data_IF_021002769203
#
_entry.id   IF_021002769203
#
_cell.length_a   1.000
_cell.length_b   1.000
_cell.length_c   1.000
_cell.angle_alpha   90.00
_cell.angle_beta   90.00
_cell.angle_gamma   90.00
#
_symmetry.space_group_name_H-M   'P 1'
#
loop_
_entity.id
_entity.type
_entity.pdbx_description
1 polymer ?
#
# COMPACT_ATOMS: atom_id res chain seq x y z
N UNK A 1 -0.87 -20.67 -62.32
CA UNK A 1 0.80 -20.16 -62.56
C UNK A 1 1.33 -18.48 -62.24
N UNK A 2 1.92 -18.12 -61.06
CA UNK A 2 3.11 -17.17 -60.80
C UNK A 2 3.36 -17.46 -59.54
N UNK A 3 4.16 -18.49 -59.02
CA UNK A 3 5.27 -18.71 -57.91
C UNK A 3 6.54 -17.32 -57.92
N UNK A 4 6.61 -16.76 -57.34
CA UNK A 4 7.92 -16.06 -56.54
C UNK A 4 8.20 -15.83 -55.37
N UNK A 5 8.84 -16.42 -54.95
CA UNK A 5 9.87 -16.59 -54.13
C UNK A 5 10.62 -15.53 -53.12
N UNK A 6 10.43 -16.48 -52.17
CA UNK A 6 10.88 -15.80 -50.67
C UNK A 6 12.52 -15.95 -50.84
N UNK A 7 12.93 -14.35 -50.36
CA UNK A 7 14.02 -13.98 -50.00
C UNK A 7 14.89 -13.91 -48.32
N UNK A 8 14.98 -14.92 -47.87
CA UNK A 8 15.82 -14.64 -46.40
C UNK A 8 17.03 -13.88 -46.41
N UNK A 9 16.71 -12.68 -45.62
CA UNK A 9 17.90 -11.66 -45.79
C UNK A 9 18.29 -12.07 -44.09
N UNK A 10 19.28 -12.98 -43.99
CA UNK A 10 20.17 -13.22 -42.81
C UNK A 10 21.06 -12.12 -42.48
N UNK A 11 20.85 -10.66 -41.93
CA UNK A 11 21.87 -9.93 -41.87
C UNK A 11 22.64 -10.03 -40.64
N UNK A 12 23.45 -10.47 -40.50
CA UNK A 12 24.45 -10.93 -39.12
C UNK A 12 25.08 -9.60 -39.18
N UNK A 13 24.74 -8.71 -38.14
CA UNK A 13 25.83 -7.19 -37.95
C UNK A 13 26.57 -7.54 -36.65
N UNK A 14 27.76 -7.17 -36.70
CA UNK A 14 28.61 -7.45 -35.79
C UNK A 14 28.54 -6.90 -34.44
N UNK A 15 28.80 -7.97 -33.56
CA UNK A 15 28.94 -7.11 -32.27
C UNK A 15 30.34 -5.85 -31.99
N UNK A 16 29.91 -4.82 -31.74
CA UNK A 16 30.92 -3.50 -31.42
C UNK A 16 31.14 -3.95 -29.86
N UNK A 17 31.97 -4.41 -29.36
CA UNK A 17 32.21 -4.01 -27.86
C UNK A 17 33.37 -2.60 -27.60
N UNK A 18 32.56 -2.06 -27.17
CA UNK A 18 33.04 -0.84 -26.71
C UNK A 18 33.39 -1.12 -25.15
N UNK A 19 34.66 -1.01 -25.18
CA UNK A 19 35.19 -1.15 -23.52
C UNK A 19 35.15 0.05 -23.09
N UNK A 20 34.57 0.12 -21.89
CA UNK A 20 34.15 1.83 -21.27
C UNK A 20 35.01 1.62 -20.05
N UNK A 21 36.03 1.99 -20.03
CA UNK A 21 36.58 2.39 -18.61
C UNK A 21 36.32 2.72 -17.46
N UNK A 22 36.70 1.58 -16.71
CA UNK A 22 36.64 1.70 -15.05
C UNK A 22 37.46 2.55 -14.55
N UNK A 23 36.41 3.59 -13.75
CA UNK A 23 36.79 4.95 -13.40
C UNK A 23 36.56 4.72 -12.00
N UNK A 24 37.63 3.97 -10.81
CA UNK A 24 37.66 3.59 -9.61
C UNK A 24 38.13 5.23 -9.16
N UNK A 25 36.73 6.10 -9.00
CA UNK A 25 36.69 7.43 -7.84
C UNK A 25 36.28 7.00 -6.40
N UNK A 26 37.86 6.61 -5.93
CA UNK A 26 38.17 6.58 -4.29
C UNK A 26 37.76 8.26 -3.56
N UNK A 27 36.77 8.40 -3.34
CA UNK A 27 36.82 9.79 -2.91
C UNK A 27 36.88 9.19 -1.42
N UNK A 28 37.24 10.36 -0.96
CA UNK A 28 37.78 10.24 1.13
C UNK A 28 36.58 10.38 1.64
N UNK A 29 36.18 9.71 2.60
CA UNK A 29 35.08 9.54 3.46
C UNK A 29 35.81 10.70 4.56
N UNK A 30 34.78 11.50 4.41
CA UNK A 30 34.89 12.58 5.23
C UNK A 30 33.74 11.87 6.65
N UNK A 31 34.80 11.77 7.46
CA UNK A 31 34.21 11.89 8.85
C UNK A 31 33.63 12.79 9.79
N UNK A 32 32.97 12.75 8.87
CA UNK A 32 31.92 14.22 9.72
C UNK A 32 31.79 13.96 11.51
N UNK A 33 32.46 14.49 12.48
CA UNK A 33 31.94 14.17 13.55
C UNK A 33 30.32 15.14 14.25
N UNK A 34 30.07 14.07 14.62
CA UNK A 34 28.66 14.53 15.08
C UNK A 34 28.68 15.37 16.93
N UNK A 35 28.40 16.51 16.66
CA UNK A 35 28.26 17.41 17.77
C UNK A 35 27.29 16.93 18.56
N UNK A 36 27.87 16.12 19.69
CA UNK A 36 26.86 15.60 20.42
C UNK A 36 25.98 16.96 21.38
N UNK A 37 25.32 17.99 21.28
CA UNK A 37 24.62 19.15 21.94
C UNK A 37 24.10 18.44 22.69
N UNK A 38 23.79 19.29 23.91
CA UNK A 38 23.47 18.77 25.17
C UNK A 38 21.51 18.59 25.37
N UNK A 39 21.50 17.35 25.82
CA UNK A 39 20.41 17.16 26.03
C UNK A 39 19.41 17.59 26.98
N UNK A 40 18.10 18.29 26.79
CA UNK A 40 17.20 18.85 28.17
C UNK A 40 17.23 17.63 29.04
N UNK A 41 17.45 18.06 30.14
CA UNK A 41 16.88 16.91 31.25
C UNK A 41 15.64 17.72 31.44
N UNK A 42 14.49 16.74 30.95
CA UNK A 42 13.21 16.95 31.32
C UNK A 42 12.88 16.56 32.95
N UNK A 43 12.73 17.31 33.61
CA UNK A 43 12.51 17.43 35.59
C UNK A 43 11.58 16.61 34.99
N UNK A 44 11.26 15.52 36.02
CA UNK A 44 9.87 15.14 36.19
C UNK A 44 8.78 15.75 37.01
N UNK A 45 8.01 16.41 36.61
CA UNK A 45 7.04 17.43 37.61
C UNK A 45 6.17 16.20 38.16
N UNK A 46 6.38 15.90 39.91
CA UNK A 46 5.94 15.14 40.43
C UNK A 46 4.17 16.21 40.69
N UNK A 47 3.32 16.04 39.90
CA UNK A 47 1.82 16.59 40.53
C UNK A 47 1.55 15.67 41.46
N UNK A 48 0.57 15.96 42.84
CA UNK A 48 -0.13 15.44 43.33
C UNK A 48 -0.79 14.22 43.07
N UNK A 49 -1.11 13.27 42.86
CA UNK A 49 -1.70 12.11 42.97
C UNK A 49 -3.23 12.03 43.95
N UNK A 50 -4.24 12.45 43.77
CA UNK A 50 -5.44 13.16 44.47
C UNK A 50 -5.74 11.02 44.40
N UNK A 51 -5.15 10.26 45.71
CA UNK A 51 -6.39 8.80 45.85
C UNK A 51 -7.41 9.52 46.01
N UNK A 52 -8.23 8.67 44.96
CA UNK A 52 -9.49 8.68 44.72
C UNK A 52 -10.01 7.66 45.47
N UNK A 53 -10.62 8.12 46.56
CA UNK A 53 -11.42 7.01 47.61
C UNK A 53 -12.37 5.75 46.96
N UNK A 54 -12.22 4.47 46.50
CA UNK A 54 -13.85 3.99 45.93
C UNK A 54 -15.13 4.29 47.33
N UNK A 55 -15.72 4.62 46.70
CA UNK A 55 -17.12 4.51 46.87
C UNK A 55 -17.94 3.06 46.71
N UNK A 56 -17.69 2.24 48.33
CA UNK A 56 -18.50 1.25 48.41
C UNK A 56 -20.09 1.17 47.77
N UNK A 57 -20.19 0.96 46.59
CA UNK A 57 -21.86 0.99 46.02
C UNK A 57 -22.26 -0.60 46.31
N UNK A 58 -23.43 0.20 46.89
CA UNK A 58 -24.70 -1.06 47.28
C UNK A 58 -24.31 -2.41 46.49
N UNK A 59 -25.30 -3.52 47.16
CA UNK A 59 -24.95 -5.04 46.97
C UNK A 59 -26.08 -5.36 45.74
N UNK A 60 -25.64 -6.39 45.20
CA UNK A 60 -26.45 -6.69 43.63
C UNK A 60 -27.63 -7.56 44.60
N UNK A 61 -28.76 -7.43 44.13
CA UNK A 61 -29.81 -8.13 43.81
C UNK A 61 -30.09 -9.22 43.06
N UNK A 62 -30.59 -10.36 43.58
CA UNK A 62 -30.71 -11.58 42.96
C UNK A 62 -31.64 -11.37 42.09
N UNK A 63 -31.47 -11.53 40.59
CA UNK A 63 -32.45 -11.53 39.36
C UNK A 63 -33.32 -12.76 39.09
N UNK A 64 -34.70 -13.20 38.87
CA UNK A 64 -34.78 -14.25 38.87
C UNK A 64 -34.84 -15.15 37.47
N UNK A 65 -34.80 -15.98 37.17
CA UNK A 65 -34.65 -16.64 36.06
C UNK A 65 -35.36 -16.84 34.97
N UNK A 66 -35.51 -16.17 33.77
CA UNK A 66 -36.75 -16.64 32.02
C UNK A 66 -36.34 -17.86 31.94
N UNK A 67 -37.48 -17.56 31.44
CA UNK A 67 -37.70 -19.68 30.98
C UNK A 67 -37.66 -18.74 29.23
N UNK A 68 -36.67 -19.87 28.27
CA UNK A 68 -37.16 -20.78 27.45
C UNK A 68 -36.76 -19.49 26.20
N UNK A 69 -35.45 -20.15 25.59
CA UNK A 69 -35.35 -19.86 23.94
C UNK A 69 -35.31 -21.00 23.65
N UNK A 70 -36.05 -20.86 21.88
CA UNK A 70 -35.98 -22.06 21.24
C UNK A 70 -34.74 -22.75 20.89
N UNK A 71 -34.10 -23.95 21.18
CA UNK A 71 -33.42 -24.28 20.88
C UNK A 71 -34.20 -24.99 19.09
N UNK A 72 -33.30 -24.53 18.20
CA UNK A 72 -33.53 -24.93 16.61
C UNK A 72 -33.36 -23.89 15.48
N UNK A 73 -31.86 -23.98 15.25
CA UNK A 73 -31.55 -23.45 13.99
C UNK A 73 -29.76 -24.31 13.38
N UNK A 74 -30.17 -25.36 13.10
CA UNK A 74 -28.73 -26.15 13.19
C UNK A 74 -28.75 -25.80 11.11
N UNK A 75 -28.27 -24.32 10.85
CA UNK A 75 -27.86 -23.92 9.78
C UNK A 75 -26.26 -24.43 9.38
N UNK A 76 -26.04 -25.73 9.32
CA UNK A 76 -24.58 -26.15 8.39
C UNK A 76 -24.17 -25.52 7.50
N UNK A 77 -23.95 -24.36 7.74
CA UNK A 77 -23.05 -23.75 6.75
C UNK A 77 -21.19 -24.04 6.99
N UNK A 78 -21.38 -24.46 6.29
CA UNK A 78 -19.14 -25.07 6.21
C UNK A 78 -19.14 -23.94 5.32
N UNK A 79 -19.41 -23.00 5.30
CA UNK A 79 -18.54 -21.70 4.93
C UNK A 79 -17.95 -21.28 5.92
N UNK A 80 -16.13 -21.03 6.03
CA UNK A 80 -15.52 -20.10 6.42
C UNK A 80 -15.67 -19.27 7.25
N UNK A 81 -15.41 -18.37 8.18
CA UNK A 81 -15.17 -17.75 8.48
C UNK A 81 -15.19 -16.58 7.58
N UNK A 82 -16.11 -15.72 6.99
CA UNK A 82 -15.90 -14.64 6.09
C UNK A 82 -14.41 -14.01 5.54
N UNK A 83 -13.68 -14.57 4.82
CA UNK A 83 -12.31 -13.92 4.64
C UNK A 83 -13.05 -12.86 3.86
N UNK A 84 -12.37 -12.04 4.83
CA UNK A 84 -12.57 -10.14 5.00
C UNK A 84 -12.13 -9.84 2.84
N UNK A 85 -12.39 -10.31 2.25
CA UNK A 85 -12.05 -10.32 0.81
C UNK A 85 -11.68 -9.02 0.48
N UNK A 86 -10.58 -8.65 -0.44
CA UNK A 86 -10.42 -7.61 -0.87
C UNK A 86 -10.47 -7.80 -2.26
N UNK A 87 -11.52 -6.81 -2.97
CA UNK A 87 -11.52 -6.97 -4.41
C UNK A 87 -11.49 -5.37 -4.58
N UNK A 88 -10.47 -5.05 -5.56
CA UNK A 88 -10.16 -3.39 -5.93
C UNK A 88 -10.13 -3.62 -7.60
N UNK A 89 -10.71 -2.59 -8.20
CA UNK A 89 -10.16 -2.14 -9.84
C UNK A 89 -9.13 -1.26 -9.81
N UNK A 90 -8.44 -1.37 -10.24
CA UNK A 90 -7.20 -0.62 -10.32
C UNK A 90 -7.40 0.25 -12.14
N UNK A 91 -7.49 1.32 -12.13
CA UNK A 91 -7.28 2.23 -13.87
C UNK A 91 -5.99 2.84 -13.96
N UNK A 92 -5.24 2.77 -14.65
CA UNK A 92 -4.24 3.58 -14.22
C UNK A 92 -3.61 4.10 -16.07
N UNK A 93 -3.19 5.07 -16.43
CA UNK A 93 -3.40 6.10 -17.40
C UNK A 93 -2.12 6.79 -17.45
N UNK A 94 -1.60 7.00 -18.64
CA UNK A 94 -0.04 8.14 -19.42
C UNK A 94 0.57 7.41 -18.32
N UNK A 95 1.26 6.57 -18.25
CA UNK A 95 2.39 5.93 -17.38
C UNK A 95 3.84 5.93 -18.26
N UNK A 96 3.47 6.15 -19.78
CA UNK A 96 4.23 5.86 -20.84
C UNK A 96 4.96 4.73 -21.11
N UNK A 97 4.52 3.85 -19.71
CA UNK A 97 5.39 2.26 -19.63
C UNK A 97 4.07 1.64 -20.72
N UNK A 98 4.99 0.46 -21.58
CA UNK A 98 4.26 -0.17 -21.92
C UNK A 98 3.52 -1.45 -21.33
N UNK A 99 2.22 -1.88 -21.01
CA UNK A 99 1.25 -2.66 -20.26
C UNK A 99 1.41 -2.29 -19.03
N UNK A 100 1.74 -0.62 -18.73
CA UNK A 100 1.18 -1.11 -17.02
C UNK A 100 0.24 0.01 -17.33
N UNK A 101 -0.29 0.91 -18.38
CA UNK A 101 -1.56 1.39 -18.44
C UNK A 101 -2.40 0.40 -18.61
N UNK A 102 -3.84 0.66 -18.29
CA UNK A 102 -5.01 -0.27 -18.27
C UNK A 102 -5.89 -0.42 -16.81
N UNK A 103 -6.79 -0.99 -17.20
CA UNK A 103 -7.76 -1.21 -16.36
C UNK A 103 -7.70 -2.68 -15.47
N UNK A 104 -7.63 -3.19 -14.31
CA UNK A 104 -7.19 -4.20 -13.61
C UNK A 104 -8.02 -4.60 -12.64
N UNK A 105 -8.52 -5.82 -12.70
CA UNK A 105 -8.94 -6.04 -11.33
C UNK A 105 -7.97 -7.06 -10.67
N UNK A 106 -8.04 -6.80 -9.15
CA UNK A 106 -7.32 -7.71 -7.57
C UNK A 106 -8.53 -7.84 -6.57
N UNK A 107 -8.16 -9.33 -6.70
CA UNK A 107 -9.04 -10.29 -5.29
C UNK A 107 -7.74 -10.64 -4.85
N UNK A 108 -8.09 -10.75 -3.35
CA UNK A 108 -6.79 -11.08 -2.33
C UNK A 108 -8.22 -12.21 -1.39
N UNK A 109 -7.41 -13.34 -1.29
CA UNK A 109 -7.83 -14.25 -0.42
C UNK A 109 -9.17 -15.17 -1.37
N UNK A 110 -8.62 -16.14 -2.22
CA UNK A 110 -7.25 -16.49 -2.84
C UNK A 110 -6.63 -15.20 -3.92
N UNK A 111 -5.73 -15.22 -4.17
CA UNK A 111 -5.09 -13.93 -5.56
C UNK A 111 -5.88 -14.28 -6.35
N UNK A 112 -6.06 -13.42 -7.42
CA UNK A 112 -7.23 -13.78 -8.32
C UNK A 112 -7.07 -11.74 -9.22
N UNK A 113 -8.30 -11.93 -10.27
CA UNK A 113 -8.31 -10.48 -11.08
C UNK A 113 -6.86 -10.76 -11.93
N UNK A 114 -7.22 -9.46 -12.82
CA UNK A 114 -6.42 -9.40 -13.89
C UNK A 114 -5.21 -8.34 -13.95
N UNK A 115 -4.84 -8.46 -12.54
CA UNK A 115 -3.63 -7.47 -12.05
C UNK A 115 -2.42 -8.17 -12.35
N UNK A 116 -1.26 -7.29 -12.95
CA UNK A 116 -0.13 -7.88 -13.51
C UNK A 116 1.01 -8.41 -12.66
N UNK A 117 0.65 -8.13 -11.44
CA UNK A 117 1.49 -7.96 -10.06
C UNK A 117 0.48 -8.14 -9.12
N UNK A 118 -0.58 -9.27 -9.43
CA UNK A 118 -1.57 -9.49 -8.19
C UNK A 118 -1.19 -10.40 -7.10
N UNK A 119 -0.38 -11.18 -6.66
CA UNK A 119 0.22 -11.39 -5.31
C UNK A 119 1.32 -10.79 -4.88
N UNK A 120 2.04 -9.91 -5.31
CA UNK A 120 2.88 -8.86 -4.62
C UNK A 120 1.73 -7.65 -4.35
N UNK A 121 0.89 -7.17 -5.01
CA UNK A 121 0.06 -6.33 -4.84
C UNK A 121 -0.93 -6.76 -3.40
N UNK A 122 -1.08 -8.17 -3.30
CA UNK A 122 -2.01 -8.45 -2.28
C UNK A 122 -1.23 -8.11 -1.00
N UNK A 123 0.09 -9.19 -1.21
CA UNK A 123 0.96 -9.42 -0.12
C UNK A 123 1.48 -8.00 0.43
N UNK A 124 1.13 -6.44 -0.51
CA UNK A 124 1.49 -5.41 0.59
C UNK A 124 0.41 -4.67 0.91
N UNK A 125 -0.91 -5.00 0.46
CA UNK A 125 -2.35 -4.89 1.05
C UNK A 125 -2.41 -5.10 2.22
N UNK A 126 -1.58 -6.51 3.06
CA UNK A 126 -1.85 -7.85 3.47
C UNK A 126 -1.15 -6.67 4.74
N UNK A 127 0.49 -6.51 4.44
CA UNK A 127 1.39 -5.77 5.17
C UNK A 127 1.42 -4.55 5.44
N UNK A 128 0.51 -3.72 5.17
CA UNK A 128 -0.30 -2.06 5.48
C UNK A 128 -1.15 -2.52 6.31
N UNK A 129 -2.22 -3.90 5.75
CA UNK A 129 -3.53 -3.81 6.76
C UNK A 129 -3.08 -4.49 7.86
N UNK A 130 -1.79 -4.49 8.43
CA UNK A 130 -1.56 -5.17 9.66
C UNK A 130 -1.69 -4.36 10.55
N UNK A 131 -1.45 -3.25 10.43
CA UNK A 131 -1.32 -2.21 11.56
C UNK A 131 -2.43 -1.09 11.29
N UNK A 132 -3.02 -0.38 12.21
CA UNK A 132 -4.10 0.47 12.72
C UNK A 132 -3.65 1.38 11.20
N UNK A 133 -2.39 2.28 11.86
CA UNK A 133 -2.46 3.40 10.95
C UNK A 133 -2.24 2.96 9.11
N UNK A 134 -1.50 2.15 8.91
CA UNK A 134 -1.74 1.28 7.35
C UNK A 134 -3.00 1.20 6.94
N UNK A 135 -3.59 0.44 7.18
CA UNK A 135 -4.73 0.82 7.11
C UNK A 135 -5.67 1.96 6.83
N UNK A 136 -5.69 2.72 7.93
CA UNK A 136 -6.02 4.31 7.61
C UNK A 136 -5.33 5.38 6.20
N UNK A 137 -4.51 4.79 6.19
CA UNK A 137 -3.85 5.49 5.52
C UNK A 137 -3.13 5.69 4.44
N UNK A 138 -3.33 4.15 4.18
CA UNK A 138 -3.02 3.83 2.74
C UNK A 138 -3.47 4.06 1.34
N UNK A 139 -4.83 4.63 1.38
CA UNK A 139 -5.79 5.15 0.40
C UNK A 139 -6.43 6.27 0.44
N UNK A 140 -5.69 7.07 2.09
CA UNK A 140 -6.41 8.40 1.59
C UNK A 140 -5.54 9.35 1.77
N UNK A 141 -6.24 10.47 0.74
CA UNK A 141 -5.59 11.57 -0.27
C UNK A 141 -4.39 12.55 0.90
N UNK A 142 -3.59 12.61 0.14
CA UNK A 142 -2.62 14.01 0.77
C UNK A 142 -3.59 14.68 1.36
N UNK A 143 -3.47 15.47 2.14
CA UNK A 143 -4.56 16.48 3.51
C UNK A 143 -4.44 17.63 2.69
N UNK A 144 -5.53 18.29 2.41
CA UNK A 144 -4.95 19.78 1.73
C UNK A 144 -4.09 20.36 2.98
N UNK A 145 -3.39 21.97 2.07
CA UNK A 145 -2.47 22.83 2.76
C UNK A 145 -1.16 21.68 2.98
N UNK A 146 -0.94 20.16 2.77
CA UNK A 146 0.29 19.64 2.86
C UNK A 146 1.74 20.62 2.07
N UNK A 147 2.45 21.11 2.94
CA UNK A 147 3.37 21.55 2.23
C UNK A 147 4.50 20.49 1.07
N UNK A 148 4.02 20.62 -0.15
CA UNK A 148 4.23 19.09 -0.85
C UNK A 148 5.54 20.01 -2.11
N UNK A 149 6.41 19.35 -2.39
CA UNK A 149 7.69 19.51 -3.55
C UNK A 149 6.78 19.92 -4.81
N UNK A 150 6.87 20.89 -5.59
CA UNK A 150 6.74 21.16 -6.97
C UNK A 150 7.56 20.11 -8.02
N UNK A 151 8.19 19.43 -7.67
CA UNK A 151 8.51 18.33 -8.11
C UNK A 151 7.83 17.30 -9.20
N UNK A 152 7.83 17.38 -10.49
CA UNK A 152 6.84 16.63 -11.30
C UNK A 152 7.00 15.40 -11.78
N UNK A 153 6.57 14.05 -11.31
CA UNK A 153 7.28 13.19 -11.32
C UNK A 153 6.94 12.15 -12.84
N UNK A 154 5.74 12.92 -13.56
CA UNK A 154 4.93 12.49 -14.96
C UNK A 154 3.51 12.63 -14.82
N UNK A 155 2.92 12.17 -16.03
CA UNK A 155 1.18 12.58 -16.11
C UNK A 155 0.76 11.33 -15.88
N UNK A 156 1.32 10.02 -14.97
CA UNK A 156 0.95 8.94 -14.76
C UNK A 156 -0.41 9.33 -13.76
N UNK A 157 -1.64 8.76 -13.84
CA UNK A 157 -2.64 8.61 -13.15
C UNK A 157 -2.89 7.46 -12.44
N UNK A 158 -4.09 7.39 -11.64
CA UNK A 158 -4.59 6.02 -11.40
C UNK A 158 -5.67 5.98 -10.46
N UNK A 159 -7.13 5.31 -10.40
CA UNK A 159 -8.03 5.61 -9.95
C UNK A 159 -8.12 3.99 -9.46
N UNK A 160 -8.29 3.72 -7.94
CA UNK A 160 -8.78 2.68 -7.28
C UNK A 160 -10.02 2.70 -6.48
N UNK A 161 -10.39 1.49 -6.86
CA UNK A 161 -12.27 1.73 -6.36
C UNK A 161 -12.15 0.25 -6.09
N UNK A 162 -13.34 -0.15 -4.99
CA UNK A 162 -13.55 -1.39 -4.61
C UNK A 162 -13.57 -1.13 -2.97
N UNK A 163 -13.65 -2.89 -2.55
CA UNK A 163 -13.84 -2.66 -1.16
C UNK A 163 -11.93 -3.32 -0.10
N UNK A 164 -11.50 -3.02 0.58
CA UNK A 164 -10.38 -3.58 1.21
C UNK A 164 -10.30 -3.98 2.47
N UNK A 165 -9.96 -5.03 3.38
CA UNK A 165 -10.57 -5.46 4.86
C UNK A 165 -11.74 -4.69 4.89
N UNK A 166 -12.96 -5.41 4.33
CA UNK A 166 -14.86 -4.60 4.58
C UNK A 166 -14.57 -2.85 4.43
N UNK A 167 -13.66 -2.29 4.06
CA UNK A 167 -13.72 -1.04 3.69
C UNK A 167 -13.91 -0.35 2.23
N UNK A 168 -14.71 0.55 2.15
CA UNK A 168 -14.84 0.74 0.97
C UNK A 168 -13.66 1.86 0.45
N UNK A 169 -12.99 1.46 -0.60
CA UNK A 169 -11.81 2.68 -1.04
C UNK A 169 -12.84 3.37 -2.58
N UNK A 170 -12.11 4.41 -2.65
CA UNK A 170 -12.27 5.20 -3.58
C UNK A 170 -11.32 6.14 -3.18
N UNK A 171 -10.28 6.11 -4.50
CA UNK A 171 -9.19 7.52 -4.69
C UNK A 171 -8.32 7.42 -6.04
N UNK A 172 -7.77 8.36 -6.26
CA UNK A 172 -7.03 8.77 -7.50
C UNK A 172 -5.86 9.28 -6.86
N UNK A 173 -4.50 8.84 -7.46
CA UNK A 173 -3.10 8.69 -7.39
C UNK A 173 -2.76 9.49 -8.77
N UNK A 174 -1.90 10.02 -8.99
CA UNK A 174 -1.12 11.06 -9.45
C UNK A 174 0.25 11.39 -8.98
N UNK A 175 0.88 11.89 -10.01
CA UNK A 175 2.53 12.01 -9.95
C UNK A 175 2.95 13.39 -9.83
N UNK A 176 2.13 14.18 -9.41
CA UNK A 176 1.97 15.67 -10.13
C UNK A 176 3.15 16.11 -8.94
N UNK A 177 3.15 16.51 -8.26
CA UNK A 177 4.24 16.95 -7.16
C UNK A 177 4.66 16.05 -6.39
N UNK A 178 4.87 16.04 -5.24
CA UNK A 178 6.48 15.54 -4.42
C UNK A 178 5.66 14.30 -3.59
N UNK A 179 4.42 15.02 -3.07
CA UNK A 179 3.35 14.28 -1.82
C UNK A 179 2.84 13.36 -2.56
N UNK A 180 2.14 13.74 -4.04
CA UNK A 180 1.61 12.67 -4.86
C UNK A 180 2.35 11.59 -5.13
N UNK A 181 3.61 11.63 -5.38
CA UNK A 181 4.55 10.96 -6.08
C UNK A 181 5.06 9.91 -4.88
N UNK A 182 5.22 10.51 -3.59
CA UNK A 182 5.37 9.72 -2.24
C UNK A 182 4.20 8.37 -2.23
N UNK A 183 3.14 8.87 -2.28
CA UNK A 183 2.02 8.84 -2.38
C UNK A 183 1.50 7.62 -3.04
N UNK A 184 1.91 7.80 -4.68
CA UNK A 184 2.06 6.75 -5.55
C UNK A 184 2.79 5.22 -5.50
N UNK A 185 4.11 5.56 -4.85
CA UNK A 185 5.00 4.92 -4.56
C UNK A 185 4.76 4.33 -3.24
N UNK A 186 3.84 4.25 -2.42
CA UNK A 186 3.75 3.56 -1.16
C UNK A 186 2.40 2.65 -1.42
N UNK A 187 1.90 3.10 -2.66
CA UNK A 187 0.82 1.98 -3.33
C UNK A 187 1.84 0.76 -4.53
N UNK A 188 2.94 1.06 -4.27
CA UNK A 188 3.28 0.01 -5.38
C UNK A 188 3.58 -1.45 -4.37
N UNK A 189 3.47 -2.64 -5.07
CA UNK A 189 3.29 -3.02 -6.34
C UNK A 189 1.72 -2.62 -7.03
N UNK A 190 0.80 -2.19 -6.17
CA UNK A 190 -0.65 -2.25 -6.76
C UNK A 190 -0.89 -1.47 -7.62
N UNK A 191 0.05 0.00 -7.85
CA UNK A 191 0.37 0.88 -8.92
C UNK A 191 1.45 0.01 -9.55
N UNK A 192 1.71 0.06 -10.60
CA UNK A 192 2.93 -0.06 -11.62
C UNK A 192 3.81 1.19 -11.02
N UNK A 193 4.98 0.19 -11.01
CA UNK A 193 6.61 1.26 -10.23
C UNK A 193 6.72 1.76 -11.93
N UNK A 194 6.75 3.16 -12.11
CA UNK A 194 7.00 3.93 -12.98
C UNK A 194 8.30 5.08 -12.66
N UNK A 195 9.29 5.36 -11.43
CA UNK A 195 10.42 5.86 -11.72
C UNK A 195 11.19 6.31 -12.64
#
# INVERSE_FOLDING_TARGET
MLRRLALTAVVSLAALATAVPVSTASGPVSSGSVSSGPVPSAVPTTGPFAAARPSLGPLPLPLPPLPGLPDGGEGKGTGEAGEVLTRLTVSVENTGVAGADGTFELECGPTGGSHPRGQAACDRLAEAGATRSGRQELFRPTPEGTMCTMIHGGDATARIVGTWEGRAVDTTASRRDGCEIARWNSLVPVLPDVR
#
